data_IF_888379694675
#
_entry.id   IF_888379694675
#
_cell.length_a   1.000
_cell.length_b   1.000
_cell.length_c   1.000
_cell.angle_alpha   90.00
_cell.angle_beta   90.00
_cell.angle_gamma   90.00
#
_symmetry.space_group_name_H-M   'P 1'
#
loop_
_entity.id
_entity.type
_entity.pdbx_description
1 polymer ?
#
# COMPACT_ATOMS: atom_id res chain seq x y z
N UNK A 1 -18.73 6.48 -10.34
CA UNK A 1 -17.25 6.38 -8.91
C UNK A 1 -16.95 7.97 -9.40
N UNK A 2 -17.03 9.53 -8.87
CA UNK A 2 -16.84 10.89 -9.55
C UNK A 2 -15.71 10.69 -9.01
N UNK A 3 -14.31 10.67 -9.60
CA UNK A 3 -12.90 10.84 -9.15
C UNK A 3 -13.06 11.80 -8.95
N UNK A 4 -12.70 12.57 -8.13
CA UNK A 4 -12.01 14.16 -8.03
C UNK A 4 -10.80 14.47 -8.94
N UNK A 5 -10.44 15.62 -9.62
CA UNK A 5 -9.80 15.82 -9.98
C UNK A 5 -8.04 15.16 -9.23
N UNK A 6 -7.65 15.53 -7.99
CA UNK A 6 -6.87 14.75 -7.17
C UNK A 6 -6.79 13.20 -7.05
N UNK A 7 -7.67 12.91 -7.45
CA UNK A 7 -7.40 11.32 -7.45
C UNK A 7 -7.50 10.48 -9.16
N UNK A 8 -7.44 11.73 -9.86
CA UNK A 8 -6.92 11.29 -11.41
C UNK A 8 -5.82 11.22 -11.54
N UNK A 9 -5.14 12.64 -11.14
CA UNK A 9 -3.96 13.05 -10.59
C UNK A 9 -2.76 11.59 -10.00
N UNK A 10 -3.62 11.72 -8.88
CA UNK A 10 -2.56 10.28 -8.22
C UNK A 10 -2.54 9.23 -8.56
N UNK A 11 -3.94 9.01 -9.95
CA UNK A 11 -4.14 7.48 -10.28
C UNK A 11 -2.77 7.53 -11.39
N UNK A 12 -2.54 8.65 -12.08
CA UNK A 12 -1.87 9.29 -13.18
C UNK A 12 -0.25 9.18 -12.88
N UNK A 13 0.33 9.47 -11.69
CA UNK A 13 1.52 9.87 -11.47
C UNK A 13 1.76 8.44 -10.68
N UNK A 14 0.97 7.78 -9.94
CA UNK A 14 1.10 5.97 -9.33
C UNK A 14 1.81 5.53 -10.55
N UNK A 15 0.63 5.69 -11.89
CA UNK A 15 0.68 4.77 -12.87
C UNK A 15 1.92 5.36 -13.53
N UNK A 16 2.79 6.54 -13.51
CA UNK A 16 4.15 7.15 -14.29
C UNK A 16 5.23 6.58 -13.84
N UNK A 17 4.71 6.45 -11.95
CA UNK A 17 6.36 6.08 -11.36
C UNK A 17 6.13 4.44 -11.16
N UNK A 18 5.44 3.54 -11.69
CA UNK A 18 5.57 2.19 -11.88
C UNK A 18 6.10 1.79 -13.04
N UNK A 19 5.41 3.06 -14.29
CA UNK A 19 6.22 2.59 -15.63
C UNK A 19 7.67 2.62 -15.76
N UNK A 20 7.95 3.97 -15.08
CA UNK A 20 9.43 4.10 -14.75
C UNK A 20 10.57 3.12 -14.39
N UNK A 21 9.52 2.42 -12.99
CA UNK A 21 10.17 1.05 -12.63
C UNK A 21 10.14 0.13 -13.60
N UNK A 22 9.37 -0.20 -14.66
CA UNK A 22 9.47 -0.87 -14.99
C UNK A 22 8.42 -2.04 -14.92
N UNK A 23 7.16 -1.66 -14.42
CA UNK A 23 6.43 -2.21 -13.68
C UNK A 23 4.45 -1.83 -14.24
N UNK A 24 4.24 -2.94 -15.02
CA UNK A 24 2.69 -2.92 -15.30
C UNK A 24 1.57 -3.80 -14.71
N UNK A 25 0.69 -3.59 -14.12
CA UNK A 25 -0.13 -3.93 -13.06
C UNK A 25 -1.21 -3.40 -13.43
N UNK A 26 -2.74 -4.70 -13.26
CA UNK A 26 -3.94 -4.05 -13.62
C UNK A 26 -4.65 -3.14 -12.21
N UNK A 27 -5.11 -2.14 -12.54
CA UNK A 27 -5.59 -0.98 -12.04
C UNK A 27 -6.39 -2.24 -10.40
N UNK A 28 -7.31 -2.90 -10.76
CA UNK A 28 -7.90 -3.71 -9.89
C UNK A 28 -7.02 -4.45 -9.04
N UNK A 29 -6.15 -4.77 -9.65
CA UNK A 29 -4.61 -5.82 -8.73
C UNK A 29 -4.18 -4.56 -7.72
N UNK A 30 -4.21 -3.41 -8.17
CA UNK A 30 -3.16 -2.15 -7.46
C UNK A 30 -4.15 -1.33 -6.36
N UNK A 31 -5.70 -1.78 -6.47
CA UNK A 31 -6.52 -1.52 -5.43
C UNK A 31 -6.61 -2.47 -4.33
N UNK A 32 -7.04 -3.79 -5.18
CA UNK A 32 -7.06 -4.83 -4.19
C UNK A 32 -5.63 -5.12 -2.91
N UNK A 33 -4.80 -5.10 -3.38
CA UNK A 33 -3.10 -5.10 -2.19
C UNK A 33 -2.99 -3.45 -1.82
N UNK A 34 -3.37 -2.35 -2.50
CA UNK A 34 -3.55 -1.10 -1.70
C UNK A 34 -4.57 -1.34 -0.11
N UNK A 35 -5.88 -2.54 -0.55
CA UNK A 35 -6.38 -1.96 0.26
C UNK A 35 -6.47 -3.62 1.35
N UNK A 36 -5.96 -4.50 0.60
CA UNK A 36 -5.42 -5.43 1.30
C UNK A 36 -3.86 -5.13 2.75
N UNK A 37 -3.40 -4.08 2.31
CA UNK A 37 -2.55 -3.27 3.81
C UNK A 37 -3.57 -2.94 4.19
N UNK A 38 -3.30 -3.54 5.48
CA UNK A 38 -4.09 -2.83 6.98
C UNK A 38 -3.27 -3.05 8.08
N UNK A 39 -3.36 -2.57 8.96
CA UNK A 39 -3.06 -2.26 10.02
C UNK A 39 -4.07 -2.58 11.35
N UNK A 40 -3.52 -3.76 11.93
CA UNK A 40 -4.30 -4.45 13.43
C UNK A 40 -3.43 -3.78 14.71
N UNK A 41 -4.55 -2.87 15.16
CA UNK A 41 -3.77 -2.72 16.63
C UNK A 41 -4.32 -3.79 17.61
N UNK A 42 -3.29 -4.95 18.42
CA UNK A 42 -3.50 -5.74 18.95
C UNK A 42 -3.45 -5.40 20.39
N UNK A 43 -4.20 -5.08 21.62
CA UNK A 43 -4.22 -5.03 22.75
C UNK A 43 -4.18 -6.31 23.69
N UNK A 44 -2.88 -6.50 24.24
CA UNK A 44 -2.56 -8.07 25.45
C UNK A 44 -2.04 -7.52 26.43
N UNK A 45 -2.74 -7.58 27.38
CA UNK A 45 -1.67 -7.63 29.00
C UNK A 45 -1.39 -6.13 29.18
N UNK A 46 -1.49 -4.83 28.53
CA UNK A 46 -1.05 -3.28 28.92
C UNK A 46 -0.11 -3.04 27.69
N UNK A 47 -0.22 -4.31 26.92
CA UNK A 47 1.05 -3.59 25.39
C UNK A 47 0.15 -3.47 24.33
N UNK A 48 0.18 -2.48 23.24
CA UNK A 48 -0.38 -2.32 22.32
C UNK A 48 0.53 -2.72 21.14
N UNK A 49 0.37 -3.96 20.05
CA UNK A 49 1.03 -4.44 19.40
C UNK A 49 0.02 -3.72 18.19
N UNK A 50 1.19 -2.90 16.90
CA UNK A 50 0.71 -2.28 15.84
C UNK A 50 1.00 -3.75 14.81
N UNK A 51 0.34 -4.73 14.16
CA UNK A 51 0.73 -5.68 13.09
C UNK A 51 -0.11 -5.33 12.03
N UNK A 52 1.10 -5.41 10.92
CA UNK A 52 0.89 -5.36 9.51
C UNK A 52 -0.45 -6.55 8.73
N UNK A 53 -1.08 -6.60 8.41
CA UNK A 53 -1.48 -7.88 7.33
C UNK A 53 0.15 -8.22 6.47
N UNK A 54 -0.02 -9.56 5.34
CA UNK A 54 0.76 -9.76 4.67
C UNK A 54 0.30 -9.44 3.20
N UNK A 55 1.66 -8.32 3.30
CA UNK A 55 1.76 -8.15 1.57
C UNK A 55 1.91 -9.25 1.32
N UNK A 56 0.96 -9.35 0.21
CA UNK A 56 1.01 -10.81 -0.99
C UNK A 56 1.02 -9.93 -2.11
N UNK A 57 1.22 -10.05 -3.49
CA UNK A 57 1.10 -9.72 -4.71
C UNK A 57 2.00 -8.45 -5.14
N UNK A 58 1.37 -7.24 -5.88
CA UNK A 58 2.55 -6.25 -6.05
C UNK A 58 2.65 -5.15 -5.45
N UNK A 59 1.80 -5.43 -4.13
CA UNK A 59 1.94 -4.66 -3.14
C UNK A 59 3.49 -4.03 -3.03
N UNK A 60 4.69 -4.63 -2.59
CA UNK A 60 5.97 -4.40 -2.41
C UNK A 60 6.54 -3.33 -3.73
N UNK A 61 6.54 -4.25 -4.81
CA UNK A 61 6.65 -3.35 -5.77
C UNK A 61 6.03 -1.72 -5.62
N UNK A 62 5.23 -1.22 -5.62
CA UNK A 62 4.23 -0.38 -5.68
C UNK A 62 4.68 0.41 -4.69
N UNK A 63 5.09 0.08 -3.50
CA UNK A 63 5.93 0.80 -2.25
C UNK A 63 7.58 1.08 -2.65
N UNK A 64 8.08 0.06 -3.41
CA UNK A 64 9.42 0.83 -4.30
C UNK A 64 9.16 1.33 -5.46
N UNK A 65 8.10 1.12 -5.83
CA UNK A 65 8.48 2.66 -7.61
C UNK A 65 7.84 3.82 -7.03
N UNK A 66 7.27 4.09 -5.45
CA UNK A 66 6.98 5.00 -5.05
C UNK A 66 7.61 5.79 -4.33
N UNK A 67 8.78 4.96 -3.85
CA UNK A 67 10.22 4.99 -2.83
C UNK A 67 9.62 5.28 -1.54
N UNK A 68 8.56 4.42 -1.12
CA UNK A 68 8.28 4.52 0.36
C UNK A 68 8.57 3.44 0.71
N UNK A 69 8.79 3.65 2.08
CA UNK A 69 9.46 2.48 3.40
C UNK A 69 8.49 1.91 3.44
N UNK A 70 8.33 0.13 3.28
CA UNK A 70 6.94 -1.00 3.77
C UNK A 70 7.09 -0.39 5.22
N UNK A 71 6.04 -0.08 5.63
CA UNK A 71 6.11 -0.09 7.49
C UNK A 71 6.30 -1.62 8.23
N UNK A 72 6.84 -1.50 8.99
CA UNK A 72 7.20 -2.92 9.90
C UNK A 72 5.66 -4.24 10.00
N UNK A 73 6.30 -5.25 10.21
CA UNK A 73 4.97 -5.99 10.06
C UNK A 73 4.71 -6.49 10.62
N UNK A 74 5.31 -5.91 12.72
CA UNK A 74 5.15 -6.28 13.93
C UNK A 74 5.41 -4.75 14.54
N UNK A 75 5.01 -3.97 15.43
CA UNK A 75 5.16 -2.86 16.06
C UNK A 75 4.94 -2.60 17.15
N UNK A 76 5.48 -2.39 18.71
CA UNK A 76 5.12 -1.72 19.54
C UNK A 76 4.80 -0.51 20.24
N UNK A 77 3.62 -0.37 20.53
CA UNK A 77 2.63 1.21 20.31
C UNK A 77 2.88 2.06 22.01
#
# INVERSE_FOLDING_TARGET
MFCSFLALVLRKELDRRLTEAGHHFEWAEIKQDLKALQRVTIVENGRRLCVRSQSKGVCGKIFQAVGVAMPPTIQEV
#
